data_IF_335568073766
#
_entry.id   IF_335568073766
#
_cell.length_a   1.000
_cell.length_b   1.000
_cell.length_c   1.000
_cell.angle_alpha   90.00
_cell.angle_beta   90.00
_cell.angle_gamma   90.00
#
_symmetry.space_group_name_H-M   'P 1'
#
loop_
_entity.id
_entity.type
_entity.pdbx_description
1 polymer ?
#
# COMPACT_ATOMS: atom_id res chain seq x y z
N UNK A 1 2.39 -3.52 4.36
CA UNK A 1 2.81 -2.61 5.55
C UNK A 1 1.74 -1.95 6.38
N UNK A 2 1.44 -0.08 5.65
CA UNK A 2 0.57 0.23 6.15
C UNK A 2 -0.80 -0.48 6.50
N UNK A 3 -1.11 -1.24 5.81
CA UNK A 3 -2.71 -2.30 6.21
C UNK A 3 -2.52 -2.84 7.76
N UNK A 4 -1.09 -3.40 7.93
CA UNK A 4 -1.06 -4.00 9.46
C UNK A 4 -0.74 -3.05 10.32
N UNK A 5 0.07 -1.84 10.30
CA UNK A 5 0.04 -0.30 10.98
C UNK A 5 -1.49 -0.30 11.65
N UNK A 6 -2.28 0.35 10.40
CA UNK A 6 -3.62 0.16 10.51
C UNK A 6 -4.74 -0.84 11.60
N UNK A 7 -4.39 -1.93 11.57
CA UNK A 7 -5.28 -2.50 12.02
C UNK A 7 -4.67 -3.13 13.69
N UNK A 8 -3.26 -2.47 13.66
CA UNK A 8 -2.85 -2.75 15.06
C UNK A 8 -3.06 -1.34 15.96
N UNK A 9 -3.05 -0.02 15.14
CA UNK A 9 -3.41 1.01 15.92
C UNK A 9 -4.69 1.24 16.57
N UNK A 10 -5.83 0.96 15.27
CA UNK A 10 -7.24 1.01 15.54
C UNK A 10 -7.52 -0.23 16.56
N UNK A 11 -6.89 -1.21 17.34
CA UNK A 11 -7.13 -2.55 18.00
C UNK A 11 -8.16 -3.58 17.10
N UNK A 12 -7.91 -3.33 16.05
CA UNK A 12 -9.00 -4.44 14.82
C UNK A 12 -8.36 -5.79 15.53
N UNK A 13 -7.42 -6.08 15.59
CA UNK A 13 -6.62 -7.27 16.01
C UNK A 13 -5.99 -7.39 17.42
N UNK A 14 -5.99 -8.65 17.97
CA UNK A 14 -5.21 -8.13 19.35
C UNK A 14 -3.73 -8.21 19.01
N UNK A 15 -2.95 -7.09 20.03
CA UNK A 15 -1.85 -6.50 20.30
C UNK A 15 -0.57 -7.62 20.52
N UNK A 16 -1.42 -8.62 20.98
CA UNK A 16 -0.34 -9.74 21.08
C UNK A 16 -0.39 -10.44 19.50
N UNK A 17 -0.92 -10.48 18.63
CA UNK A 17 -1.21 -11.43 17.05
C UNK A 17 0.28 -10.44 16.36
N UNK A 18 0.82 -9.28 16.83
CA UNK A 18 1.73 -8.61 16.21
C UNK A 18 3.11 -8.30 16.14
N UNK A 19 3.85 -8.80 15.90
CA UNK A 19 5.49 -8.63 16.05
C UNK A 19 5.87 -7.47 15.47
N UNK A 20 7.60 -6.93 15.74
CA UNK A 20 8.06 -6.24 15.60
C UNK A 20 9.31 -6.56 13.87
N UNK A 21 8.87 -5.86 13.05
CA UNK A 21 9.95 -6.38 11.74
C UNK A 21 10.30 -5.05 11.10
N UNK A 22 11.87 -5.26 11.50
CA UNK A 22 12.31 -4.47 10.52
C UNK A 22 12.44 -3.94 9.01
N UNK A 23 11.42 -2.95 8.70
CA UNK A 23 11.66 -2.58 7.19
C UNK A 23 11.62 -1.23 7.06
N UNK A 24 12.10 -0.77 6.05
CA UNK A 24 12.52 0.32 5.62
C UNK A 24 13.42 1.35 6.83
N UNK A 25 14.41 0.66 7.59
CA UNK A 25 15.06 0.94 8.92
C UNK A 25 14.09 1.28 9.82
N UNK A 26 12.53 0.72 9.97
CA UNK A 26 12.22 1.50 11.12
C UNK A 26 11.22 -0.34 11.88
N UNK A 27 10.76 -0.02 13.24
CA UNK A 27 10.17 -1.68 13.25
C UNK A 27 8.81 -1.28 13.19
N UNK A 28 8.26 -1.58 12.72
CA UNK A 28 6.79 -2.23 12.02
C UNK A 28 6.04 -2.87 12.64
N UNK A 29 5.64 -2.90 13.44
CA UNK A 29 4.22 -3.99 13.77
C UNK A 29 3.58 -4.64 12.58
N UNK A 30 3.72 -6.46 12.77
CA UNK A 30 3.35 -6.65 11.45
C UNK A 30 2.78 -8.22 11.91
N UNK A 31 0.90 -8.43 11.58
CA UNK A 31 0.44 -9.33 12.26
C UNK A 31 1.41 -10.78 12.11
N UNK A 32 1.23 -11.56 12.94
CA UNK A 32 1.35 -13.28 12.75
C UNK A 32 0.16 -14.04 12.67
N UNK A 33 -0.85 -13.62 13.05
CA UNK A 33 -2.55 -14.48 12.84
C UNK A 33 -2.48 -14.83 11.01
N UNK A 34 -2.21 -16.18 10.56
CA UNK A 34 -1.80 -17.17 9.94
C UNK A 34 -3.21 -16.50 8.84
N UNK A 35 -3.93 -16.37 9.23
CA UNK A 35 -5.58 -15.79 8.24
C UNK A 35 -5.93 -14.61 7.68
N UNK A 36 -4.91 -13.78 8.55
CA UNK A 36 -5.23 -11.98 8.29
C UNK A 36 -3.48 -12.14 7.14
N UNK A 37 -2.36 -13.26 7.32
CA UNK A 37 -1.51 -12.75 6.63
C UNK A 37 -2.05 -13.33 4.83
N UNK A 38 -2.88 -14.59 5.17
CA UNK A 38 -3.00 -15.05 3.67
C UNK A 38 -3.91 -13.98 3.06
N UNK A 39 -5.16 -13.76 3.43
CA UNK A 39 -5.90 -12.71 3.04
C UNK A 39 -5.10 -11.70 2.44
N UNK A 40 -4.34 -10.95 3.01
CA UNK A 40 -3.50 -9.65 2.78
C UNK A 40 -2.46 -10.22 1.04
N UNK A 41 -1.94 -11.28 1.54
CA UNK A 41 -0.96 -11.64 0.50
C UNK A 41 -1.94 -12.03 -0.51
N UNK A 42 -2.88 -12.84 -0.31
CA UNK A 42 -4.13 -12.73 -1.49
C UNK A 42 -4.86 -11.57 -2.22
N UNK A 43 -4.86 -10.96 -1.39
CA UNK A 43 -5.45 -9.29 -2.13
C UNK A 43 -4.99 -8.42 -2.28
N UNK A 44 -3.11 -8.67 -1.98
CA UNK A 44 -2.12 -7.73 -2.48
C UNK A 44 -1.87 -7.99 -3.44
N UNK A 45 -1.12 -9.49 -3.88
CA UNK A 45 -0.99 -10.24 -4.91
C UNK A 45 -2.02 -9.56 -5.95
N UNK A 46 -3.24 -9.62 -5.83
CA UNK A 46 -4.07 -9.57 -7.24
C UNK A 46 -3.48 -7.89 -7.54
N UNK A 47 -3.57 -7.01 -6.32
CA UNK A 47 -3.82 -5.70 -6.62
C UNK A 47 -2.34 -5.21 -7.16
N UNK A 48 -1.16 -5.80 -6.85
CA UNK A 48 -0.12 -5.86 -7.77
C UNK A 48 0.11 -6.18 -8.84
N UNK A 49 -0.46 -7.07 -9.41
CA UNK A 49 -0.63 -7.38 -10.56
C UNK A 49 -1.63 -6.23 -11.67
N UNK A 50 -2.98 -5.51 -11.14
CA UNK A 50 -3.09 -4.80 -11.79
C UNK A 50 -2.63 -3.36 -11.14
N UNK A 51 -1.92 -2.98 -10.52
CA UNK A 51 -1.10 -1.93 -10.18
C UNK A 51 0.29 -2.12 -11.62
N UNK A 52 0.66 -3.06 -11.90
CA UNK A 52 1.46 -3.48 -13.05
C UNK A 52 0.74 -3.02 -14.15
N UNK A 53 -0.49 -3.27 -14.65
CA UNK A 53 -1.31 -3.38 -15.59
C UNK A 53 -2.01 -1.77 -15.77
N UNK A 54 -1.82 -0.60 -14.36
CA UNK A 54 -2.02 0.72 -14.39
C UNK A 54 -3.91 0.43 -14.47
N UNK A 55 -4.39 -0.39 -13.91
CA UNK A 55 -5.68 -0.59 -13.58
C UNK A 55 -6.48 0.06 -12.17
N UNK A 56 -5.52 0.03 -11.22
CA UNK A 56 -6.23 0.36 -10.12
C UNK A 56 -6.25 1.89 -9.96
N UNK A 57 -7.13 2.30 -9.82
CA UNK A 57 -7.17 3.94 -9.39
C UNK A 57 -7.38 4.51 -8.28
N UNK A 58 -7.84 3.35 -6.71
CA UNK A 58 -7.29 3.19 -5.46
C UNK A 58 -7.79 2.44 -4.98
N UNK A 59 -6.98 2.23 -3.64
CA UNK A 59 -7.09 1.26 -2.65
C UNK A 59 -8.16 1.73 -1.53
N UNK A 60 -9.05 0.93 -0.89
CA UNK A 60 -9.33 1.59 0.17
C UNK A 60 -9.90 0.51 1.37
N UNK A 61 -9.23 0.99 2.31
CA UNK A 61 -9.25 0.27 3.61
C UNK A 61 -10.59 0.87 4.65
N UNK A 62 -11.67 0.01 4.89
CA UNK A 62 -12.81 0.58 5.58
C UNK A 62 -13.06 -0.05 6.35
N UNK A 63 -13.12 0.68 7.77
CA UNK A 63 -13.14 0.33 8.99
C UNK A 63 -14.98 0.11 9.65
N UNK A 64 -15.49 -0.47 9.66
CA UNK A 64 -17.15 -0.64 9.82
C UNK A 64 -17.50 -1.18 11.39
N UNK A 65 -18.62 -0.55 11.87
CA UNK A 65 -18.92 -1.94 13.35
C UNK A 65 -19.55 -2.75 12.59
N UNK A 66 -19.47 -3.94 13.34
CA UNK A 66 -20.08 -5.06 13.00
C UNK A 66 -21.14 -5.35 13.18
N UNK A 67 -21.52 -4.72 13.80
CA UNK A 67 -22.96 -4.71 14.60
C UNK A 67 -24.31 -3.91 13.91
N UNK A 68 -23.46 -2.67 13.28
CA UNK A 68 -24.43 -1.56 12.70
C UNK A 68 -24.37 -1.28 11.33
N UNK A 69 -23.27 -1.65 10.98
CA UNK A 69 -22.37 -1.70 9.47
C UNK A 69 -22.50 -0.57 9.40
N UNK A 70 -22.43 0.34 10.32
CA UNK A 70 -21.91 2.14 10.44
C UNK A 70 -20.06 2.42 10.09
N UNK A 71 -19.67 3.31 9.09
CA UNK A 71 -18.41 3.37 8.44
C UNK A 71 -17.77 4.12 9.37
N UNK A 72 -17.06 3.19 9.92
CA UNK A 72 -16.68 4.50 11.32
C UNK A 72 -15.30 5.07 10.50
N UNK A 73 -14.38 4.58 10.13
CA UNK A 73 -13.11 4.85 9.32
C UNK A 73 -13.44 4.55 7.52
N UNK A 74 -12.24 5.41 6.73
CA UNK A 74 -12.20 5.06 5.38
C UNK A 74 -10.72 5.70 5.56
N UNK A 75 -10.24 5.21 4.65
CA UNK A 75 -8.53 5.21 4.43
C UNK A 75 -8.72 5.05 3.04
N UNK A 76 -8.34 6.00 2.28
CA UNK A 76 -8.45 5.91 0.54
C UNK A 76 -6.78 6.53 -0.09
N UNK A 77 -6.33 5.52 -0.32
CA UNK A 77 -4.56 5.50 -0.97
C UNK A 77 -4.88 5.60 -2.53
N UNK A 78 -5.14 6.73 -2.95
CA UNK A 78 -5.25 6.98 -4.60
C UNK A 78 -4.11 6.89 -4.88
N UNK A 79 -3.91 6.38 -6.19
CA UNK A 79 -3.20 5.73 -7.39
C UNK A 79 -2.67 6.78 -8.76
N UNK A 80 -1.69 7.40 -8.42
CA UNK A 80 -1.36 8.12 -10.18
C UNK A 80 -0.86 7.59 -10.81
N UNK A 81 -0.71 7.17 -11.77
CA UNK A 81 0.12 6.87 -12.41
C UNK A 81 0.89 8.03 -13.83
N UNK A 82 2.71 7.22 -13.79
CA UNK A 82 3.05 8.58 -14.51
C UNK A 82 2.56 8.23 -16.21
N UNK A 83 2.94 9.56 -16.47
CA UNK A 83 1.90 9.83 -17.94
C UNK A 83 2.98 9.30 -19.37
N UNK A 84 2.69 8.63 -20.53
CA UNK A 84 3.96 8.80 -21.63
C UNK A 84 5.00 10.48 -21.82
N UNK A 85 6.33 10.11 -21.78
CA UNK A 85 6.57 10.66 -22.18
C UNK A 85 6.76 10.88 -23.58
N UNK A 86 6.17 12.32 -24.08
CA UNK A 86 6.00 12.27 -25.71
C UNK A 86 7.98 12.96 -25.88
N UNK A 87 8.58 12.05 -26.30
CA UNK A 87 9.72 12.59 -27.25
C UNK A 87 9.36 13.39 -28.15
N UNK A 88 9.59 14.67 -27.89
CA UNK A 88 9.49 15.27 -29.32
C UNK A 88 10.11 15.13 -30.35
N UNK A 89 10.60 14.36 -30.31
CA UNK A 89 10.64 13.70 -32.12
C UNK A 89 10.17 12.68 -32.54
N UNK A 90 8.77 13.26 -33.36
CA UNK A 90 8.42 12.44 -34.59
C UNK A 90 7.81 10.75 -34.58
N UNK A 91 8.45 9.98 -33.62
CA UNK A 91 7.71 9.04 -33.58
C UNK A 91 6.48 8.54 -33.03
N UNK A 92 5.37 7.76 -33.69
CA UNK A 92 4.09 7.72 -32.86
C UNK A 92 4.20 6.71 -31.89
N UNK A 93 5.34 6.36 -31.54
CA UNK A 93 5.59 5.47 -30.59
C UNK A 93 5.86 5.72 -28.88
N UNK A 94 4.75 6.15 -28.52
CA UNK A 94 4.93 6.56 -27.09
C UNK A 94 4.58 5.84 -25.89
N UNK A 95 6.39 5.12 -26.25
CA UNK A 95 6.65 3.85 -25.27
C UNK A 95 7.16 4.38 -23.89
N UNK A 96 6.35 4.31 -23.16
CA UNK A 96 6.23 5.00 -21.14
C UNK A 96 7.45 3.82 -21.21
N UNK A 97 8.83 4.56 -19.92
CA UNK A 97 10.30 3.77 -19.61
C UNK A 97 9.01 2.98 -18.90
N UNK A 98 10.02 1.81 -18.95
CA UNK A 98 8.96 0.27 -17.96
C UNK A 98 10.07 0.42 -16.62
N UNK A 99 10.82 1.45 -16.51
CA UNK A 99 11.28 2.12 -15.02
C UNK A 99 11.50 3.23 -14.89
N UNK A 100 11.01 3.42 -13.50
CA UNK A 100 10.75 4.85 -13.26
C UNK A 100 12.57 4.93 -12.94
N UNK A 101 12.57 6.19 -13.11
CA UNK A 101 14.25 7.10 -12.81
C UNK A 101 14.06 7.65 -10.99
N UNK A 102 13.18 7.22 -10.87
CA UNK A 102 13.46 7.80 -9.04
C UNK A 102 14.47 6.86 -7.70
N UNK A 103 15.21 6.96 -7.29
CA UNK A 103 15.87 5.85 -6.40
C UNK A 103 15.31 5.34 -5.61
N UNK A 104 15.70 4.00 -5.04
CA UNK A 104 15.23 3.17 -4.40
C UNK A 104 15.17 3.59 -2.80
N UNK A 105 16.23 4.37 -2.93
CA UNK A 105 16.48 5.21 -1.15
C UNK A 105 15.56 6.06 -0.94
N UNK A 106 15.16 7.28 -2.20
CA UNK A 106 14.54 8.38 -2.52
C UNK A 106 13.08 7.63 -1.88
N UNK A 107 12.57 6.23 -2.81
CA UNK A 107 11.36 5.63 -2.85
C UNK A 107 10.98 5.09 -1.03
N UNK A 108 12.04 4.30 -0.44
CA UNK A 108 11.83 4.29 0.68
C UNK A 108 11.80 4.70 1.70
N UNK A 109 12.82 6.24 1.65
CA UNK A 109 12.54 7.09 2.60
C UNK A 109 11.50 7.93 2.49
N UNK A 110 10.37 7.85 1.45
CA UNK A 110 9.08 8.69 1.30
C UNK A 110 8.18 7.40 2.08
N UNK A 111 8.04 6.31 1.21
CA UNK A 111 7.35 5.13 2.32
C UNK A 111 7.39 5.47 3.38
N UNK A 112 8.77 5.28 4.12
CA UNK A 112 8.66 5.56 6.07
C UNK A 112 8.11 6.47 6.33
N UNK A 113 8.21 7.74 5.30
CA UNK A 113 7.78 9.25 5.82
C UNK A 113 5.67 8.94 6.14
N UNK A 114 4.93 8.46 5.06
CA UNK A 114 3.83 8.04 4.82
C UNK A 114 3.42 6.94 6.19
N UNK A 115 4.30 5.88 6.56
CA UNK A 115 4.25 4.96 7.54
C UNK A 115 3.99 5.41 8.71
N UNK A 116 5.18 6.49 9.19
CA UNK A 116 5.16 7.28 10.38
C UNK A 116 4.02 7.91 10.26
N UNK A 117 3.39 8.70 9.25
CA UNK A 117 2.11 8.95 9.29
C UNK A 117 1.02 8.62 10.46
N UNK A 118 1.14 7.03 9.84
CA UNK A 118 0.11 6.11 10.09
C UNK A 118 0.22 5.73 11.67
N UNK A 119 1.29 5.53 12.11
CA UNK A 119 1.76 5.00 13.66
C UNK A 119 2.09 6.16 14.46
#
# INVERSE_FOLDING_TARGET
YGINSILYQRGIYPPETFEPADQFGMAILMSTDEKIKTFLETVLGQVEEWLTQKKVQQVTLVITNVNTKEILEKWDFKVAYEGAVVNETGSNDAQLPDVGTKDLQTIQKEIREVIRQIT
#
